data_IF_234927926589
#
_entry.id   IF_234927926589
#
_cell.length_a   1.000
_cell.length_b   1.000
_cell.length_c   1.000
_cell.angle_alpha   90.00
_cell.angle_beta   90.00
_cell.angle_gamma   90.00
#
_symmetry.space_group_name_H-M   'P 1'
#
loop_
_entity.id
_entity.type
_entity.pdbx_description
1 polymer ?
#
# COMPACT_ATOMS: atom_id res chain seq x y z
N UNK A 1 42.85 22.35 4.49
CA UNK A 1 41.88 21.35 3.76
C UNK A 1 41.03 20.73 5.30
N UNK A 2 39.99 20.98 5.40
CA UNK A 2 38.99 20.38 6.05
C UNK A 2 37.90 19.54 5.35
N UNK A 3 37.91 18.53 6.69
CA UNK A 3 37.37 17.45 5.44
C UNK A 3 35.51 17.18 6.24
N UNK A 4 34.71 17.66 4.45
CA UNK A 4 33.29 17.87 4.60
C UNK A 4 32.68 15.97 5.68
N UNK A 5 31.87 16.18 6.34
CA UNK A 5 30.83 15.16 6.46
C UNK A 5 29.94 15.71 7.64
N UNK A 6 28.64 15.64 7.64
CA UNK A 6 27.88 15.25 8.53
C UNK A 6 26.12 15.55 7.67
N UNK A 7 25.51 15.29 6.89
CA UNK A 7 24.35 15.38 6.14
C UNK A 7 23.83 13.98 5.89
N UNK A 8 23.93 12.85 5.76
CA UNK A 8 23.34 11.79 5.35
C UNK A 8 22.58 11.30 6.45
N UNK A 9 23.26 10.68 7.68
CA UNK A 9 23.05 10.19 8.98
C UNK A 9 21.66 10.16 9.54
N UNK A 10 21.19 11.24 9.41
CA UNK A 10 19.49 11.80 10.35
C UNK A 10 18.57 11.58 9.57
N UNK A 11 18.57 10.84 8.49
CA UNK A 11 17.07 10.13 7.86
C UNK A 11 16.93 8.70 8.71
N UNK A 12 17.59 7.94 8.90
CA UNK A 12 17.73 6.51 9.23
C UNK A 12 17.76 6.16 10.77
N UNK A 13 17.96 7.57 11.89
CA UNK A 13 18.04 7.52 13.56
C UNK A 13 16.49 7.91 14.04
N UNK A 14 15.37 8.52 13.42
CA UNK A 14 14.40 8.99 14.23
C UNK A 14 13.28 7.92 14.72
N UNK A 15 12.91 6.92 13.84
CA UNK A 15 12.52 6.22 14.52
C UNK A 15 12.94 4.49 15.13
N UNK A 16 13.16 5.11 16.80
CA UNK A 16 13.89 3.85 17.66
C UNK A 16 13.30 1.97 16.67
N UNK A 17 13.92 1.47 16.13
CA UNK A 17 13.56 0.10 15.88
C UNK A 17 12.39 -0.53 17.04
N UNK A 18 13.51 -0.44 18.45
CA UNK A 18 12.87 -0.92 19.66
C UNK A 18 11.42 -0.48 20.22
N UNK A 19 11.22 0.70 19.66
CA UNK A 19 9.58 1.29 20.11
C UNK A 19 8.80 0.61 19.26
N UNK A 20 9.28 0.59 17.60
CA UNK A 20 8.20 -0.40 17.27
C UNK A 20 7.87 -1.86 17.22
N UNK A 21 9.20 -2.37 17.60
CA UNK A 21 9.08 -4.30 18.06
C UNK A 21 8.52 -3.84 19.44
N UNK A 22 8.14 -3.01 20.18
CA UNK A 22 7.20 -2.95 21.18
C UNK A 22 6.13 -2.72 21.17
N UNK A 23 5.64 -1.51 20.69
CA UNK A 23 4.20 -1.38 19.89
C UNK A 23 3.84 -2.45 18.96
N UNK A 24 4.34 -3.37 18.30
CA UNK A 24 4.04 -4.40 17.23
C UNK A 24 3.58 -5.71 18.52
N UNK A 25 4.70 -6.13 19.18
CA UNK A 25 4.54 -6.78 20.49
C UNK A 25 3.42 -6.78 20.89
N UNK A 26 2.94 -5.69 21.39
CA UNK A 26 1.82 -5.22 22.23
C UNK A 26 0.42 -5.68 21.89
N UNK A 27 0.85 -4.99 20.29
CA UNK A 27 -0.87 -5.50 19.21
C UNK A 27 -1.09 -7.06 18.86
N UNK A 28 -0.16 -7.38 18.75
CA UNK A 28 0.14 -8.86 17.99
C UNK A 28 -0.76 -9.74 19.67
N UNK A 29 -0.31 -9.42 20.84
CA UNK A 29 -0.56 -9.55 22.18
C UNK A 29 -2.23 -9.60 22.54
N UNK A 30 -2.52 -8.33 22.14
CA UNK A 30 -3.83 -7.68 22.07
C UNK A 30 -4.87 -8.74 20.72
N UNK A 31 -4.31 -8.46 19.71
CA UNK A 31 -5.19 -9.44 18.55
C UNK A 31 -5.41 -11.15 19.37
N UNK A 32 -3.91 -11.01 19.53
CA UNK A 32 -4.15 -12.78 20.33
C UNK A 32 -5.05 -13.08 21.30
N UNK A 33 -5.10 -12.50 22.37
CA UNK A 33 -6.11 -12.74 23.38
C UNK A 33 -7.81 -12.07 22.81
N UNK A 34 -7.77 -11.59 21.88
CA UNK A 34 -8.95 -11.04 21.17
C UNK A 34 -9.89 -12.25 20.12
N UNK A 35 -8.48 -13.50 19.48
CA UNK A 35 -9.04 -14.22 19.06
C UNK A 35 -9.36 -15.39 20.08
N UNK A 36 -8.87 -15.47 21.29
CA UNK A 36 -9.03 -16.17 22.41
C UNK A 36 -10.34 -16.05 22.97
N UNK A 37 -10.75 -14.63 23.00
CA UNK A 37 -12.02 -14.33 23.75
C UNK A 37 -13.00 -14.63 22.87
N UNK A 38 -12.93 -14.34 21.36
CA UNK A 38 -14.37 -14.59 20.69
C UNK A 38 -14.04 -15.86 20.15
N UNK A 39 -15.22 -17.03 20.23
CA UNK A 39 -15.21 -18.92 20.07
C UNK A 39 -16.03 -19.26 19.12
N UNK A 40 -15.75 -18.00 18.20
CA UNK A 40 -16.77 -18.31 16.64
C UNK A 40 -15.67 -17.35 15.48
N UNK A 41 -15.30 -17.85 14.50
CA UNK A 41 -14.36 -17.29 13.64
C UNK A 41 -15.85 -15.87 12.70
N UNK A 42 -15.96 -15.19 13.11
CA UNK A 42 -17.00 -14.82 11.75
C UNK A 42 -16.15 -14.99 10.79
N UNK A 43 -17.23 -15.05 10.02
CA UNK A 43 -17.15 -15.94 8.53
C UNK A 43 -17.19 -14.57 7.51
N UNK A 44 -16.36 -13.83 7.81
CA UNK A 44 -16.15 -12.40 7.21
C UNK A 44 -14.80 -12.19 6.86
N UNK A 45 -13.81 -12.20 6.21
CA UNK A 45 -12.82 -11.67 5.30
C UNK A 45 -12.05 -11.12 6.87
N UNK A 46 -11.56 -11.38 7.38
CA UNK A 46 -11.30 -11.33 8.58
C UNK A 46 -10.17 -9.65 8.43
N UNK A 47 -10.16 -8.76 8.86
CA UNK A 47 -8.88 -7.96 8.24
C UNK A 47 -7.73 -7.46 9.66
N UNK A 48 -7.50 -8.99 8.76
CA UNK A 48 -6.14 -9.27 10.04
C UNK A 48 -4.71 -8.15 9.60
N UNK A 49 -4.17 -7.11 9.01
CA UNK A 49 -3.71 -5.99 7.96
C UNK A 49 -3.57 -5.38 9.63
N UNK A 50 -1.86 -5.43 9.35
CA UNK A 50 -1.06 -4.33 10.43
C UNK A 50 -1.20 -2.84 9.72
N UNK A 51 -1.82 -1.85 10.03
CA UNK A 51 -2.08 -0.79 9.31
C UNK A 51 -1.06 0.64 10.21
N UNK A 52 -0.39 1.06 9.38
CA UNK A 52 0.62 2.72 9.32
C UNK A 52 0.03 3.75 9.40
N UNK A 53 -0.73 4.52 10.38
CA UNK A 53 -1.37 5.73 10.05
C UNK A 53 -0.27 6.34 9.79
N UNK A 54 -0.15 7.63 8.72
CA UNK A 54 0.43 8.46 8.52
C UNK A 54 -0.50 9.84 8.85
N UNK A 55 -0.13 10.25 10.11
CA UNK A 55 -0.71 12.17 9.97
C UNK A 55 0.58 13.02 9.33
N UNK A 56 0.08 14.12 8.59
CA UNK A 56 0.11 14.79 7.91
C UNK A 56 0.03 16.51 8.69
N UNK A 57 0.96 17.46 8.68
CA UNK A 57 0.93 18.46 9.03
C UNK A 57 -0.08 19.67 8.46
N UNK A 58 0.31 19.73 7.13
CA UNK A 58 -1.39 19.86 6.32
C UNK A 58 -1.59 19.11 4.98
N UNK A 59 -2.49 19.57 4.49
CA UNK A 59 -3.76 18.64 3.71
C UNK A 59 -2.12 18.43 2.28
N UNK A 60 -2.28 17.32 1.64
CA UNK A 60 -1.52 17.47 0.44
C UNK A 60 -2.40 18.20 -0.69
N UNK A 61 -1.57 18.96 -1.51
CA UNK A 61 -2.07 19.34 -3.05
C UNK A 61 -2.87 17.95 -4.08
N UNK A 62 -3.63 18.76 -4.50
CA UNK A 62 -4.56 17.83 -5.52
C UNK A 62 -4.02 16.45 -6.25
N UNK A 63 -2.91 17.14 -6.44
CA UNK A 63 -2.01 16.12 -7.75
C UNK A 63 -1.87 14.78 -7.17
N UNK A 64 -1.36 15.09 -5.76
CA UNK A 64 -1.08 13.78 -5.11
C UNK A 64 -1.48 12.49 -4.23
N UNK A 65 -2.99 13.51 -4.47
CA UNK A 65 -4.43 12.91 -4.56
C UNK A 65 -5.20 11.45 -5.36
N UNK A 66 -4.42 11.72 -6.51
CA UNK A 66 -5.04 11.27 -8.06
C UNK A 66 -4.99 9.75 -8.36
N UNK A 67 -3.31 9.45 -8.01
CA UNK A 67 -2.98 7.70 -7.98
C UNK A 67 -2.24 7.41 -7.13
N UNK A 68 -2.48 5.91 -6.45
CA UNK A 68 -2.12 5.40 -5.53
C UNK A 68 -0.25 5.59 -6.18
N UNK A 69 -0.01 6.24 -4.21
CA UNK A 69 1.91 5.82 -5.11
C UNK A 69 2.10 4.38 -3.83
N UNK A 70 3.26 3.65 -5.04
CA UNK A 70 4.49 2.88 -4.65
C UNK A 70 5.10 2.62 -3.70
N UNK A 71 5.39 2.42 -2.63
CA UNK A 71 5.67 2.07 -1.21
C UNK A 71 6.43 1.06 -0.82
N UNK A 72 7.64 0.36 -2.17
CA UNK A 72 8.18 -0.46 -2.16
C UNK A 72 8.52 -1.25 -0.39
N UNK A 73 8.35 -2.53 -0.35
CA UNK A 73 8.63 -2.62 1.56
C UNK A 73 9.41 -4.44 1.21
N UNK A 74 9.96 -4.50 2.14
CA UNK A 74 11.42 -5.54 1.78
C UNK A 74 10.67 -7.40 1.86
N UNK A 75 9.32 -7.66 2.86
CA UNK A 75 8.99 -8.69 3.24
C UNK A 75 6.96 -8.19 2.28
N UNK A 76 7.19 -9.04 1.34
CA UNK A 76 5.25 -9.23 0.78
C UNK A 76 4.27 -9.20 1.89
N UNK A 77 3.30 -8.42 1.88
CA UNK A 77 2.37 -8.45 2.67
C UNK A 77 1.04 -10.26 2.00
N UNK A 78 1.68 -10.72 1.05
CA UNK A 78 0.70 -11.75 0.43
C UNK A 78 1.23 -12.91 0.46
N UNK A 79 0.39 -13.70 0.65
CA UNK A 79 0.69 -14.86 0.58
C UNK A 79 1.18 -15.63 -0.98
N UNK A 80 2.01 -16.32 -1.06
CA UNK A 80 2.93 -16.42 -1.91
C UNK A 80 2.67 -16.27 -3.68
N UNK A 81 3.52 -15.91 -4.07
CA UNK A 81 2.91 -15.55 -5.67
C UNK A 81 2.54 -16.31 -6.99
N UNK A 82 2.68 -17.46 -6.72
CA UNK A 82 2.34 -18.67 -6.94
C UNK A 82 0.84 -19.21 -6.43
N UNK A 83 -0.14 -18.80 -5.13
CA UNK A 83 -1.26 -19.21 -5.17
C UNK A 83 -1.79 -17.57 -5.21
N UNK A 84 -1.61 -16.86 -5.52
CA UNK A 84 -2.63 -15.31 -5.77
C UNK A 84 -2.74 -15.76 -7.03
N UNK A 85 -3.89 -15.37 -7.17
CA UNK A 85 -5.10 -15.51 -8.30
C UNK A 85 -4.49 -13.62 -8.92
N UNK A 86 -3.52 -13.61 -9.51
CA UNK A 86 -3.22 -11.96 -10.09
C UNK A 86 -3.83 -11.74 -11.22
N UNK A 87 -4.43 -10.22 -11.64
CA UNK A 87 -5.28 -9.95 -12.75
C UNK A 87 -4.24 -8.80 -13.10
N UNK A 88 -3.68 -8.63 -14.74
CA UNK A 88 -3.27 -7.64 -15.20
C UNK A 88 -4.22 -6.82 -15.91
N UNK A 89 -4.22 -5.53 -15.82
CA UNK A 89 -4.81 -4.79 -16.49
C UNK A 89 -3.94 -4.14 -17.35
N UNK A 90 -4.27 -3.91 -19.06
CA UNK A 90 -3.94 -3.13 -19.67
C UNK A 90 -4.36 -2.20 -20.28
N UNK A 91 -3.94 -1.25 -20.77
CA UNK A 91 -4.44 0.00 -21.70
C UNK A 91 -3.90 -0.73 -23.26
N UNK A 92 -5.84 -0.77 -23.64
CA UNK A 92 -5.92 -1.15 -25.02
C UNK A 92 -5.97 0.17 -25.97
N UNK A 93 -5.48 1.10 -25.75
CA UNK A 93 -5.73 2.44 -26.74
C UNK A 93 -5.01 2.42 -27.15
N UNK A 94 -5.12 3.23 -29.17
CA UNK A 94 -4.21 3.16 -29.83
C UNK A 94 -3.65 4.06 -29.72
N UNK A 95 -2.16 4.28 -29.66
CA UNK A 95 -1.34 4.90 -29.44
C UNK A 95 -0.79 5.59 -30.86
N UNK A 96 -0.68 7.48 -31.61
CA UNK A 96 -0.04 7.72 -32.68
C UNK A 96 1.42 6.94 -33.29
N UNK A 97 2.08 7.00 -31.92
CA UNK A 97 3.48 6.83 -32.11
C UNK A 97 3.99 5.40 -31.65
N UNK A 98 2.94 4.78 -31.32
CA UNK A 98 3.33 3.26 -30.50
C UNK A 98 2.43 2.39 -31.11
N UNK A 99 2.96 1.16 -31.49
CA UNK A 99 2.01 0.17 -31.90
C UNK A 99 1.39 -0.32 -30.27
N UNK A 100 -0.12 -1.07 -30.60
CA UNK A 100 -0.74 -1.63 -29.32
C UNK A 100 -0.43 -2.41 -28.66
N UNK A 101 -0.46 -2.33 -26.94
CA UNK A 101 -0.26 -3.53 -26.42
C UNK A 101 -1.56 -4.67 -26.39
N UNK A 102 -0.76 -5.31 -27.66
CA UNK A 102 -2.05 -6.82 -27.74
C UNK A 102 -2.19 -7.75 -26.08
N UNK A 103 -2.89 -8.73 -25.57
CA UNK A 103 -3.34 -9.37 -24.84
C UNK A 103 -1.90 -10.54 -25.13
N UNK A 104 -1.46 -10.66 -25.93
CA UNK A 104 -0.89 -12.18 -27.04
C UNK A 104 0.90 -11.24 -26.36
N UNK A 105 0.90 -10.11 -26.97
CA UNK A 105 2.08 -9.75 -26.19
C UNK A 105 2.86 -10.26 -25.33
N UNK A 106 1.66 -9.50 -24.10
CA UNK A 106 1.68 -9.34 -22.70
C UNK A 106 1.88 -10.97 -22.18
N UNK A 107 0.98 -12.01 -22.74
CA UNK A 107 1.20 -13.33 -22.50
C UNK A 107 2.32 -14.11 -22.82
N UNK A 108 3.06 -13.30 -23.80
CA UNK A 108 4.04 -14.21 -24.52
C UNK A 108 5.24 -13.66 -23.22
N UNK A 109 5.09 -12.32 -23.20
CA UNK A 109 6.38 -11.93 -21.65
C UNK A 109 5.80 -11.85 -20.54
N UNK A 110 4.77 -12.72 -20.64
CA UNK A 110 5.04 -13.13 -19.26
C UNK A 110 4.92 -14.38 -18.51
N UNK A 111 4.98 -15.30 -20.03
CA UNK A 111 5.08 -16.31 -20.24
C UNK A 111 7.00 -16.76 -19.54
N UNK A 112 7.15 -15.73 -20.92
CA UNK A 112 8.65 -15.78 -21.20
C UNK A 112 9.85 -15.25 -19.71
N UNK A 113 9.01 -14.73 -18.88
CA UNK A 113 9.45 -14.04 -17.28
C UNK A 113 9.04 -15.11 -16.51
N UNK A 114 8.25 -15.63 -16.80
CA UNK A 114 8.30 -16.83 -15.34
C UNK A 114 6.53 -16.21 -14.11
N UNK A 115 6.14 -15.20 -14.90
CA UNK A 115 5.54 -14.35 -13.90
C UNK A 115 3.91 -15.33 -13.77
N UNK A 116 3.32 -15.59 -12.80
CA UNK A 116 2.47 -15.72 -12.06
C UNK A 116 1.15 -14.88 -12.29
N UNK A 117 0.86 -14.56 -13.51
CA UNK A 117 -0.64 -13.86 -13.92
C UNK A 117 -1.67 -14.64 -14.64
N UNK A 118 -2.40 -14.80 -13.78
CA UNK A 118 -4.05 -15.54 -13.96
C UNK A 118 -4.78 -15.13 -15.37
N UNK A 119 -5.01 -13.71 -14.83
CA UNK A 119 -5.83 -12.96 -16.15
C UNK A 119 -5.04 -11.82 -16.73
N UNK A 120 -5.41 -11.38 -17.75
CA UNK A 120 -4.66 -10.31 -18.83
C UNK A 120 -6.05 -9.54 -18.82
N UNK A 121 -6.76 -8.52 -18.49
CA UNK A 121 -7.90 -7.54 -18.95
C UNK A 121 -7.34 -6.59 -20.04
N UNK A 122 -8.20 -6.03 -20.26
CA UNK A 122 -8.00 -5.13 -21.68
C UNK A 122 -9.05 -3.98 -21.13
N UNK A 123 -8.61 -2.74 -20.72
CA UNK A 123 -9.47 -1.78 -20.33
C UNK A 123 -10.90 -1.51 -21.35
N UNK A 124 -10.65 -1.85 -22.53
CA UNK A 124 -12.28 -1.57 -23.37
C UNK A 124 -13.12 -3.07 -22.97
N UNK A 125 -12.39 -4.07 -22.64
CA UNK A 125 -13.38 -5.22 -21.90
C UNK A 125 -13.72 -5.43 -20.35
N UNK A 126 -13.31 -4.17 -19.78
CA UNK A 126 -13.58 -3.67 -18.63
C UNK A 126 -14.61 -2.72 -18.51
N UNK A 127 -14.70 -1.78 -19.41
CA UNK A 127 -15.97 -1.16 -19.55
C UNK A 127 -16.83 -1.53 -20.49
N UNK A 128 -16.71 -2.59 -20.61
CA UNK A 128 -17.73 -2.89 -21.93
C UNK A 128 -18.77 -4.46 -20.51
N UNK A 129 -17.81 -5.11 -20.63
CA UNK A 129 -18.49 -6.29 -19.98
C UNK A 129 -18.74 -6.19 -18.06
N UNK A 130 -17.83 -5.27 -17.51
CA UNK A 130 -18.09 -5.55 -16.18
C UNK A 130 -18.68 -4.14 -15.93
N UNK A 131 -20.00 -3.43 -16.44
CA UNK A 131 -20.61 -2.39 -15.86
C UNK A 131 -21.51 -2.74 -15.19
N UNK A 132 -21.81 -4.00 -15.01
CA UNK A 132 -23.01 -4.23 -14.08
C UNK A 132 -22.30 -4.51 -12.26
N UNK A 133 -23.42 -4.45 -11.44
CA UNK A 133 -22.83 -4.09 -9.65
C UNK A 133 -22.00 -5.83 -9.60
N UNK A 134 -22.81 -6.63 -10.02
CA UNK A 134 -22.48 -8.43 -9.91
C UNK A 134 -21.55 -8.68 -10.62
N UNK A 135 -21.19 -8.11 -11.79
CA UNK A 135 -19.68 -8.58 -12.80
C UNK A 135 -18.75 -7.89 -12.05
N UNK A 136 -18.67 -6.85 -11.38
CA UNK A 136 -17.20 -5.93 -10.43
C UNK A 136 -17.38 -7.10 -9.46
N UNK A 137 -18.22 -7.49 -8.37
CA UNK A 137 -18.07 -7.96 -7.52
C UNK A 137 -17.79 -9.75 -7.70
N UNK A 138 -17.74 -10.09 -8.36
CA UNK A 138 -17.17 -11.39 -9.14
C UNK A 138 -15.76 -11.37 -9.96
N UNK A 139 -15.97 -10.22 -10.28
CA UNK A 139 -14.30 -9.82 -10.55
C UNK A 139 -13.64 -9.93 -9.69
N UNK A 140 -13.99 -8.99 -8.28
CA UNK A 140 -13.53 -9.02 -7.08
C UNK A 140 -12.98 -10.13 -6.64
N UNK A 141 -14.14 -11.21 -6.13
CA UNK A 141 -14.12 -12.27 -5.35
C UNK A 141 -12.72 -13.31 -6.54
N UNK A 142 -13.05 -13.00 -7.69
CA UNK A 142 -11.87 -14.39 -8.31
C UNK A 142 -10.80 -13.86 -8.39
N UNK A 143 -10.17 -12.35 -7.75
CA UNK A 143 -8.57 -12.46 -7.83
C UNK A 143 -7.86 -11.83 -6.58
N UNK A 144 -7.06 -11.96 -6.51
CA UNK A 144 -6.86 -11.12 -5.48
C UNK A 144 -5.81 -10.32 -4.96
N UNK A 145 -5.08 -9.80 -6.00
CA UNK A 145 -4.16 -9.06 -6.65
C UNK A 145 -4.67 -8.16 -8.21
N UNK A 146 -4.53 -6.51 -8.11
CA UNK A 146 -4.91 -6.40 -9.22
C UNK A 146 -3.44 -5.32 -9.64
N UNK A 147 -2.84 -5.92 -10.81
CA UNK A 147 -2.18 -5.08 -11.18
C UNK A 147 -2.45 -3.75 -12.41
N UNK A 148 -2.15 -2.57 -12.79
CA UNK A 148 -2.43 -2.00 -14.26
C UNK A 148 -1.46 -0.90 -14.30
N UNK A 149 -1.82 -0.89 -15.34
CA UNK A 149 -0.67 0.23 -15.77
C UNK A 149 -1.27 1.78 -15.93
N UNK A 150 0.34 2.26 -15.40
CA UNK A 150 0.10 3.85 -14.61
C UNK A 150 -0.51 4.77 -15.24
N UNK A 151 -1.15 4.27 -16.51
CA UNK A 151 -1.93 5.13 -17.52
C UNK A 151 -3.38 4.97 -17.13
N UNK A 152 -3.85 3.91 -16.68
CA UNK A 152 -5.36 3.28 -16.77
C UNK A 152 -5.52 3.70 -15.36
N UNK A 153 -4.61 3.88 -14.06
CA UNK A 153 -5.00 3.92 -12.94
C UNK A 153 -6.20 5.34 -12.82
N UNK A 154 -6.18 6.18 -13.33
CA UNK A 154 -6.90 7.77 -12.63
C UNK A 154 -8.13 7.33 -13.69
N UNK A 155 -8.07 6.33 -14.18
CA UNK A 155 -9.63 6.38 -15.42
C UNK A 155 -10.44 4.88 -14.16
N UNK A 156 -9.11 4.06 -13.71
CA UNK A 156 -10.40 2.49 -12.88
C UNK A 156 -11.52 3.09 -12.03
N UNK A 157 -11.09 4.50 -10.69
CA UNK A 157 -12.34 4.79 -10.31
C UNK A 157 -13.24 4.90 -10.43
N UNK A 158 -13.48 5.10 -11.98
CA UNK A 158 -14.73 5.86 -12.51
C UNK A 158 -15.32 4.35 -13.08
N UNK A 159 -14.45 3.05 -13.50
CA UNK A 159 -14.86 1.49 -14.24
C UNK A 159 -15.07 0.90 -13.40
N UNK A 160 -14.44 0.61 -12.12
CA UNK A 160 -14.58 0.55 -11.12
C UNK A 160 -15.39 -0.03 -9.71
N UNK A 161 -16.05 1.76 -10.21
CA UNK A 161 -16.34 2.36 -8.80
C UNK A 161 -16.50 1.75 -7.73
N UNK A 162 -17.18 2.16 -7.07
CA UNK A 162 -17.57 2.47 -5.65
C UNK A 162 -17.05 0.21 -5.30
N UNK A 163 -17.32 -0.73 -5.49
CA UNK A 163 -17.07 -1.91 -5.19
C UNK A 163 -15.65 -2.31 -4.88
N UNK A 164 -14.46 -1.83 -6.03
CA UNK A 164 -13.27 -1.58 -5.78
C UNK A 164 -12.51 -0.69 -4.81
N UNK A 165 -13.22 0.59 -4.60
CA UNK A 165 -12.49 1.19 -4.04
C UNK A 165 -13.27 1.96 -2.62
N UNK A 166 -13.83 1.21 -2.09
CA UNK A 166 -14.75 1.45 -1.24
C UNK A 166 -14.03 1.19 0.58
N UNK A 167 -13.72 -0.47 0.25
CA UNK A 167 -13.10 -1.36 1.17
C UNK A 167 -11.31 -0.99 0.70
N UNK A 168 -11.16 -0.14 0.01
CA UNK A 168 -9.29 -0.33 -0.43
C UNK A 168 -8.23 -1.10 -0.14
N UNK A 169 -9.03 -2.91 -0.16
CA UNK A 169 -8.42 -3.99 -0.02
C UNK A 169 -7.50 -3.97 -1.04
N UNK A 170 -8.30 -4.33 -2.11
CA UNK A 170 -7.81 -4.89 -3.38
C UNK A 170 -8.31 -3.46 -4.64
N UNK A 171 -7.85 -2.54 -3.85
CA UNK A 171 -7.11 -1.19 -5.16
C UNK A 171 -6.23 -1.67 -6.28
N UNK A 172 -6.22 -1.87 -7.65
CA UNK A 172 -4.92 -1.99 -8.57
C UNK A 172 -4.13 -1.43 -8.44
N UNK A 173 -2.37 -1.98 -8.37
CA UNK A 173 -1.42 -1.02 -8.12
C UNK A 173 -0.86 -1.15 -9.33
N UNK A 174 -0.68 0.23 -9.33
CA UNK A 174 0.34 0.96 -10.49
C UNK A 174 1.36 0.30 -11.02
N UNK A 175 1.53 -0.29 -12.05
CA UNK A 175 3.12 -1.02 -13.21
C UNK A 175 3.24 -0.21 -14.17
N UNK A 176 4.36 0.10 -14.22
CA UNK A 176 5.02 0.77 -15.91
C UNK A 176 4.96 -0.17 -16.76
N UNK A 177 4.04 -0.45 -17.70
CA UNK A 177 4.00 -1.25 -18.77
C UNK A 177 4.79 -0.65 -20.25
N UNK A 178 5.86 0.04 -19.59
CA UNK A 178 6.79 0.00 -21.32
C UNK A 178 7.17 -1.16 -22.35
N UNK A 179 6.95 -0.97 -23.60
CA UNK A 179 7.62 -2.27 -24.33
C UNK A 179 8.94 -2.92 -24.44
N UNK A 180 9.65 -1.79 -24.10
CA UNK A 180 11.32 -2.15 -23.69
C UNK A 180 11.42 -1.92 -22.24
N UNK A 181 10.78 -1.99 -21.50
CA UNK A 181 10.80 -1.96 -19.98
C UNK A 181 11.06 -3.45 -19.64
N UNK A 182 11.28 -3.53 -18.56
CA UNK A 182 11.95 -4.84 -17.22
C UNK A 182 10.43 -4.91 -16.88
N UNK A 183 9.82 -5.70 -17.41
CA UNK A 183 8.30 -5.94 -16.93
C UNK A 183 8.77 -6.87 -15.89
N UNK A 184 9.55 -7.78 -15.58
CA UNK A 184 10.21 -8.82 -13.98
C UNK A 184 10.04 -7.59 -13.06
N UNK A 185 11.10 -6.67 -13.32
CA UNK A 185 11.21 -6.19 -11.96
C UNK A 185 10.23 -4.89 -11.52
N UNK A 186 9.64 -4.43 -12.15
CA UNK A 186 7.82 -4.09 -11.96
C UNK A 186 6.98 -4.65 -11.63
N UNK A 187 7.07 -5.84 -12.13
CA UNK A 187 5.68 -6.83 -11.07
C UNK A 187 6.24 -7.31 -9.91
N UNK A 188 7.32 -7.67 -10.05
CA UNK A 188 7.76 -8.15 -8.77
C UNK A 188 7.83 -7.12 -7.55
N UNK A 189 8.32 -5.92 -8.36
CA UNK A 189 7.90 -4.59 -7.21
C UNK A 189 6.85 -4.44 -6.88
N UNK A 190 5.82 -4.70 -7.99
CA UNK A 190 4.15 -4.58 -7.78
C UNK A 190 3.67 -5.56 -7.17
N UNK A 191 4.55 -6.75 -6.57
CA UNK A 191 4.12 -7.60 -5.46
C UNK A 191 4.71 -7.52 -3.64
N UNK A 192 5.87 -6.82 -4.43
CA UNK A 192 6.33 -6.53 -2.75
C UNK A 192 6.22 -4.82 -2.92
N UNK A 193 5.02 -4.64 -2.71
CA UNK A 193 4.88 -3.27 -2.70
C UNK A 193 3.73 -3.19 -1.74
N UNK A 194 3.56 -1.67 -0.96
CA UNK A 194 2.36 -1.12 -0.09
C UNK A 194 1.97 -0.03 -0.89
N UNK A 195 0.59 -0.10 -1.06
CA UNK A 195 0.32 1.53 -1.79
C UNK A 195 -0.50 2.12 -0.57
N UNK A 196 0.13 3.59 -0.57
CA UNK A 196 -0.04 4.40 -0.34
C UNK A 196 -1.35 5.49 -0.96
N UNK A 197 -2.39 5.86 -0.44
CA UNK A 197 -3.54 7.41 -1.24
C UNK A 197 -3.33 7.74 0.38
N UNK A 198 -2.67 9.04 -0.15
CA UNK A 198 -3.01 10.54 0.37
C UNK A 198 -4.32 11.05 -0.31
N UNK A 199 -5.36 11.03 1.05
CA UNK A 199 -6.56 11.54 0.85
C UNK A 199 -6.35 13.52 0.57
N UNK A 200 -7.61 13.44 0.43
CA UNK A 200 -7.59 15.24 0.47
C UNK A 200 -7.47 15.58 2.23
N UNK A 201 -7.14 14.95 3.56
CA UNK A 201 -7.50 14.96 4.56
C UNK A 201 -6.13 14.79 5.13
N UNK A 202 -5.50 15.14 5.99
CA UNK A 202 -4.59 14.96 7.02
C UNK A 202 -4.06 13.43 7.30
N UNK A 203 -4.98 12.72 7.08
CA UNK A 203 -4.65 11.17 7.50
C UNK A 203 -4.58 10.47 6.30
N UNK A 204 -3.50 9.44 6.32
CA UNK A 204 -3.26 8.55 5.89
C UNK A 204 -3.11 7.31 5.78
N UNK A 205 -3.29 6.17 5.32
CA UNK A 205 -2.89 4.53 5.93
C UNK A 205 -2.14 3.52 5.13
N UNK A 206 -0.74 3.03 5.44
CA UNK A 206 -0.65 2.54 5.05
C UNK A 206 -0.57 1.22 5.12
N UNK A 207 -0.32 -0.25 4.79
CA UNK A 207 -0.22 -1.96 5.11
C UNK A 207 1.08 -1.98 4.95
N UNK A 208 1.16 -2.65 5.99
CA UNK A 208 2.62 -2.78 6.70
C UNK A 208 3.11 -4.18 6.87
N UNK A 209 1.73 -5.30 7.51
CA UNK A 209 2.21 -6.72 7.84
C UNK A 209 0.98 -7.01 7.68
N UNK A 210 0.89 -8.57 7.88
CA UNK A 210 -0.68 -9.59 8.13
C UNK A 210 -0.20 -9.79 9.30
N UNK A 211 -0.84 -10.55 10.51
CA UNK A 211 -0.95 -11.01 11.66
C UNK A 211 -1.03 -12.35 11.41
N UNK A 212 -0.91 -12.97 10.64
CA UNK A 212 -1.15 -14.33 10.54
C UNK A 212 0.04 -14.68 8.75
N UNK A 213 1.34 -15.44 9.62
CA UNK A 213 2.00 -15.42 8.72
C UNK A 213 3.45 -14.72 8.32
N UNK A 214 3.15 -13.59 9.50
CA UNK A 214 4.99 -12.84 8.97
C UNK A 214 5.32 -12.94 10.69
N UNK A 215 6.62 -13.15 10.70
CA UNK A 215 7.41 -12.80 12.01
C UNK A 215 7.65 -11.72 12.27
N UNK A 216 7.64 -11.23 13.65
CA UNK A 216 7.77 -9.92 14.47
C UNK A 216 8.88 -8.97 13.55
N UNK A 217 9.90 -9.65 13.20
CA UNK A 217 10.79 -8.74 12.65
C UNK A 217 10.90 -8.41 11.47
N UNK A 218 10.65 -9.11 10.72
CA UNK A 218 9.98 -8.84 9.44
C UNK A 218 9.08 -7.69 9.10
N UNK A 219 7.96 -7.79 9.82
CA UNK A 219 7.36 -6.17 10.33
C UNK A 219 7.87 -5.28 10.77
N UNK A 220 8.75 -5.14 11.40
CA UNK A 220 9.76 -3.92 12.09
C UNK A 220 10.35 -3.98 10.35
N UNK A 221 11.02 -5.18 10.09
CA UNK A 221 11.87 -4.13 9.04
C UNK A 221 10.94 -3.12 7.57
N UNK A 222 9.73 -4.28 7.42
CA UNK A 222 8.83 -3.36 6.28
C UNK A 222 8.17 -2.10 6.96
N UNK A 223 7.81 -2.04 8.41
CA UNK A 223 7.48 -0.43 9.09
C UNK A 223 8.40 0.54 8.63
N UNK A 224 9.84 0.15 8.91
CA UNK A 224 11.22 1.14 8.80
C UNK A 224 11.10 1.33 7.21
N UNK A 225 11.35 0.68 6.42
CA UNK A 225 11.36 1.03 4.67
C UNK A 225 9.95 1.40 4.65
N UNK A 226 8.54 1.00 4.82
CA UNK A 226 7.79 2.14 4.46
C UNK A 226 7.09 3.31 4.92
N UNK A 227 7.86 3.58 6.37
CA UNK A 227 8.55 5.40 6.65
C UNK A 227 9.03 5.79 5.76
N UNK A 228 10.50 5.06 5.74
CA UNK A 228 11.69 5.44 4.57
C UNK A 228 10.74 6.08 3.62
N UNK A 229 9.30 5.09 2.45
CA UNK A 229 8.64 5.57 1.30
C UNK A 229 8.15 6.30 1.30
N UNK A 230 7.11 6.24 2.44
CA UNK A 230 6.60 7.22 2.81
C UNK A 230 6.45 8.61 2.65
N UNK A 231 8.06 9.09 3.32
CA UNK A 231 8.79 10.50 3.48
C UNK A 231 8.75 10.57 2.54
N UNK A 232 9.45 10.09 1.33
CA UNK A 232 9.92 10.12 -0.22
C UNK A 232 8.90 10.94 -0.44
N UNK A 233 7.34 10.48 -0.57
CA UNK A 233 5.85 10.46 -1.61
C UNK A 233 5.29 12.19 -0.57
N UNK A 234 5.82 12.12 0.83
CA UNK A 234 5.12 12.87 0.96
C UNK A 234 5.51 14.65 0.87
N UNK A 235 4.64 15.32 0.45
CA UNK A 235 5.50 16.66 0.37
C UNK A 235 6.26 17.35 1.74
N UNK A 236 7.08 17.83 1.18
CA UNK A 236 8.37 18.41 2.05
C UNK A 236 8.39 17.20 3.17
N UNK A 237 8.75 16.22 2.68
CA UNK A 237 9.01 14.97 3.65
C UNK A 237 9.07 15.19 4.93
N UNK A 238 10.07 15.08 5.56
CA UNK A 238 9.89 15.01 7.35
C UNK A 238 9.35 16.09 7.70
N UNK A 239 9.52 16.99 6.97
CA UNK A 239 8.79 18.49 7.82
C UNK A 239 7.32 18.48 7.53
N UNK A 240 6.79 17.62 6.69
CA UNK A 240 5.49 17.21 6.32
C UNK A 240 4.37 16.35 7.30
N UNK A 241 5.72 15.86 7.93
CA UNK A 241 5.11 14.99 8.70
C UNK A 241 4.85 14.89 9.49
N UNK A 242 3.48 14.73 11.14
CA UNK A 242 3.38 14.77 12.07
C UNK A 242 3.34 14.28 13.55
N UNK A 243 3.08 13.19 12.97
CA UNK A 243 3.06 11.59 13.51
C UNK A 243 2.43 10.29 12.86
N UNK A 244 3.33 9.21 13.15
CA UNK A 244 3.07 8.06 13.00
C UNK A 244 2.87 6.89 13.94
N UNK A 245 1.70 6.61 13.50
CA UNK A 245 0.71 5.21 14.72
C UNK A 245 0.56 4.19 13.56
N UNK A 246 0.98 3.09 14.76
CA UNK A 246 0.36 1.73 14.03
C UNK A 246 -0.85 1.00 14.71
N UNK A 247 -1.76 0.59 13.75
CA UNK A 247 -2.96 -0.42 14.34
C UNK A 247 -3.49 -1.42 13.19
N UNK A 248 -4.08 -2.19 14.26
CA UNK A 248 -5.19 -2.93 13.44
C UNK A 248 -6.30 -2.47 13.44
N UNK A 249 -7.63 -2.38 12.33
CA UNK A 249 -8.66 -2.21 11.77
C UNK A 249 -9.53 -1.55 13.51
N UNK A 250 -9.51 -3.03 14.26
CA UNK A 250 -10.30 -2.48 15.63
C UNK A 250 -9.12 -2.17 16.87
N UNK A 251 -7.85 -2.24 16.58
CA UNK A 251 -7.72 -1.53 17.56
C UNK A 251 -7.57 -0.32 17.77
N UNK A 252 -6.81 0.18 19.31
CA UNK A 252 -6.14 1.20 19.55
C UNK A 252 -5.07 1.37 18.38
N UNK A 253 -4.30 2.90 18.25
CA UNK A 253 -3.30 3.30 17.69
C UNK A 253 -2.07 4.00 18.55
N UNK A 254 -1.56 2.86 18.38
CA UNK A 254 -0.17 3.11 19.10
C UNK A 254 0.82 4.00 18.88
N UNK A 255 0.94 5.22 19.21
CA UNK A 255 2.37 6.07 18.89
C UNK A 255 3.91 5.55 18.61
N UNK A 256 4.38 5.39 17.21
CA UNK A 256 5.40 5.44 16.86
C UNK A 256 6.17 6.50 17.12
N UNK A 257 6.10 7.33 16.59
CA UNK A 257 6.88 8.58 16.19
C UNK A 257 5.20 9.89 16.82
N UNK A 258 5.92 10.95 16.68
CA UNK A 258 5.58 12.03 17.01
C UNK A 258 6.36 13.14 17.41
N UNK A 259 6.31 14.26 16.69
CA UNK A 259 6.79 15.41 16.35
C UNK A 259 6.88 15.93 18.11
N UNK A 260 7.79 16.78 18.57
CA UNK A 260 8.16 17.16 20.06
C UNK A 260 6.83 18.76 19.82
N UNK A 261 7.07 19.15 19.23
CA UNK A 261 5.87 20.43 18.89
C UNK A 261 4.27 20.01 19.29
N UNK A 262 4.09 18.55 19.12
CA UNK A 262 2.70 18.16 19.66
C UNK A 262 2.76 17.75 20.83
N UNK A 263 3.48 16.94 21.18
CA UNK A 263 3.56 16.41 22.78
C UNK A 263 3.27 17.50 23.89
N UNK A 264 4.34 18.75 23.83
CA UNK A 264 3.44 20.32 24.29
C UNK A 264 2.19 20.41 24.40
N UNK A 265 1.44 20.43 23.40
CA UNK A 265 0.07 20.61 23.46
C UNK A 265 -0.62 19.50 23.62
N UNK A 266 -0.28 18.37 23.69
CA UNK A 266 -1.14 17.69 24.76
C UNK A 266 -1.00 17.13 26.07
N UNK A 267 0.54 17.45 26.35
CA UNK A 267 0.57 18.00 28.00
C UNK A 267 0.32 19.03 28.59
N UNK A 268 0.09 20.33 27.81
CA UNK A 268 0.19 21.57 28.12
C UNK A 268 -1.42 21.70 28.74
N UNK A 269 -2.47 20.96 28.58
CA UNK A 269 -3.58 20.83 28.95
C UNK A 269 -3.96 20.75 30.49
N UNK A 270 -2.43 20.29 31.18
CA UNK A 270 -2.73 19.98 32.79
C UNK A 270 -1.91 21.12 33.14
N UNK A 271 -1.79 22.67 32.87
CA UNK A 271 -1.87 23.56 33.79
C UNK A 271 -2.41 25.09 33.35
N UNK A 272 -3.30 24.80 34.07
CA UNK A 272 -4.14 26.16 34.11
C UNK A 272 -4.88 26.22 35.27
N UNK A 273 -4.82 26.75 36.44
CA UNK A 273 -5.52 26.58 37.92
C UNK A 273 -4.87 25.66 38.65
#
# INVERSE_FOLDING_TARGET
MAPVTSGDNQSKQRIPRDTVRKSLISLIKWKRKQVSDQKEPISGDVDDFIYLLLTLKKIPNKDFTKSPNKIPIPHSLQTSPEFSRSCLIIDDRPKPNSQKLTVEFADKKIKSLGIPISKILKLSKLKSDYRSFESKMELLNSFDIFLADRRVIDMLPGILGKVFYKNKRKIPVPVELKRDGDWKEEIEMGFCCSLLWLSKGTCSVVKVGKFEGMEVEEIVDNVVAAVGGVVEVVPKKWVGVKSFHLKFFDSLALPIYQRKEDLIRQNGITKVF
#
